data_IF_961104991522
#
_entry.id   IF_961104991522
#
_cell.length_a   1.000
_cell.length_b   1.000
_cell.length_c   1.000
_cell.angle_alpha   90.00
_cell.angle_beta   90.00
_cell.angle_gamma   90.00
#
_symmetry.space_group_name_H-M   'P 1'
#
loop_
_entity.id
_entity.type
_entity.pdbx_description
1 polymer ?
#
# COMPACT_ATOMS: atom_id res chain seq x y z
N UNK A 1 18.21 -58.18 36.98
CA UNK A 1 17.68 -57.14 36.06
C UNK A 1 17.33 -55.83 36.23
N UNK A 2 18.25 -55.10 36.20
CA UNK A 2 17.08 -53.50 36.04
C UNK A 2 17.86 -52.91 34.97
N UNK A 3 17.44 -51.63 34.17
CA UNK A 3 18.48 -50.73 33.32
C UNK A 3 18.00 -50.52 31.94
N UNK A 4 17.06 -51.30 31.38
CA UNK A 4 15.88 -50.53 30.17
C UNK A 4 15.57 -48.82 30.51
N UNK A 5 15.38 -48.21 31.31
CA UNK A 5 14.38 -47.12 31.65
C UNK A 5 15.95 -45.91 31.45
N UNK A 6 17.08 -46.65 31.82
CA UNK A 6 18.01 -45.34 31.57
C UNK A 6 18.99 -45.18 30.23
N UNK A 7 18.15 -45.79 29.74
CA UNK A 7 18.66 -45.69 28.07
C UNK A 7 17.86 -44.81 27.43
N UNK A 8 16.81 -44.43 27.54
CA UNK A 8 15.77 -43.73 26.99
C UNK A 8 16.16 -42.18 27.27
N UNK A 9 16.94 -42.07 28.44
CA UNK A 9 17.33 -40.84 28.97
C UNK A 9 18.15 -40.13 28.50
N UNK A 10 19.27 -40.94 27.79
CA UNK A 10 20.23 -40.68 27.11
C UNK A 10 19.93 -40.03 25.49
N UNK A 11 19.40 -40.04 24.86
CA UNK A 11 18.77 -39.85 23.33
C UNK A 11 18.34 -38.54 23.69
N UNK A 12 17.87 -38.16 24.90
CA UNK A 12 17.15 -36.79 24.33
C UNK A 12 17.94 -35.78 24.87
N UNK A 13 19.43 -36.23 25.68
CA UNK A 13 20.10 -35.30 25.50
C UNK A 13 20.88 -34.37 24.15
N UNK A 14 21.33 -35.92 23.38
CA UNK A 14 22.09 -35.14 22.06
C UNK A 14 21.13 -34.29 21.10
N UNK A 15 20.11 -34.26 21.04
CA UNK A 15 19.06 -33.29 20.21
C UNK A 15 19.02 -32.08 20.23
N UNK A 16 19.68 -31.57 22.04
CA UNK A 16 19.31 -30.49 22.16
C UNK A 16 20.27 -29.28 22.13
N UNK A 17 22.03 -29.96 21.78
CA UNK A 17 22.91 -29.37 21.56
C UNK A 17 22.71 -29.00 20.07
N UNK A 18 22.24 -30.24 19.27
CA UNK A 18 22.14 -29.90 17.60
C UNK A 18 20.80 -28.70 17.42
N UNK A 19 20.17 -28.47 17.88
CA UNK A 19 18.52 -27.10 18.10
C UNK A 19 19.10 -26.39 19.26
N UNK A 20 20.28 -26.16 19.54
CA UNK A 20 21.21 -24.64 20.24
C UNK A 20 20.44 -23.31 19.80
N UNK A 21 20.95 -23.25 18.48
CA UNK A 21 19.57 -22.11 17.42
C UNK A 21 18.40 -22.06 17.59
N UNK A 22 17.95 -23.01 17.46
CA UNK A 22 16.11 -22.58 17.59
C UNK A 22 15.66 -22.74 19.05
N UNK A 23 16.75 -23.29 19.98
CA UNK A 23 16.70 -22.79 21.39
C UNK A 23 16.68 -21.48 21.86
N UNK A 24 17.77 -21.13 20.85
CA UNK A 24 18.41 -19.21 21.26
C UNK A 24 17.06 -18.56 20.86
N UNK A 25 16.05 -18.84 19.44
CA UNK A 25 15.20 -18.28 19.31
C UNK A 25 14.19 -18.43 19.95
N UNK A 26 13.57 -19.35 20.09
CA UNK A 26 12.79 -19.77 21.54
C UNK A 26 13.14 -19.29 22.79
N UNK A 27 14.11 -18.94 23.06
CA UNK A 27 14.43 -17.86 24.32
C UNK A 27 14.35 -16.21 23.78
N UNK A 28 14.47 -15.73 23.33
CA UNK A 28 14.78 -14.30 22.05
C UNK A 28 12.75 -13.99 22.13
N UNK A 29 11.97 -15.15 21.82
CA UNK A 29 10.77 -15.11 21.30
C UNK A 29 9.80 -15.17 22.85
N UNK A 30 10.04 -16.09 23.80
CA UNK A 30 9.85 -16.22 25.12
C UNK A 30 10.15 -15.19 25.81
N UNK A 31 11.29 -14.31 25.91
CA UNK A 31 11.74 -12.89 26.36
C UNK A 31 10.59 -11.37 25.52
N UNK A 32 10.47 -11.94 24.47
CA UNK A 32 9.67 -10.60 23.54
C UNK A 32 8.50 -11.05 24.16
N UNK A 33 7.94 -11.84 24.41
CA UNK A 33 6.21 -12.30 24.49
C UNK A 33 6.16 -11.82 25.89
N UNK A 34 6.84 -12.05 27.04
CA UNK A 34 7.34 -11.59 28.31
C UNK A 34 6.89 -9.83 28.18
N UNK A 35 7.64 -9.22 27.08
CA UNK A 35 7.93 -7.61 27.42
C UNK A 35 6.54 -7.48 26.10
N UNK A 36 5.89 -7.60 26.22
CA UNK A 36 4.55 -6.54 25.57
C UNK A 36 4.95 -6.68 24.29
N UNK A 37 5.61 -7.59 23.57
CA UNK A 37 6.20 -7.86 22.30
C UNK A 37 5.53 -6.87 21.10
N UNK A 38 4.18 -6.53 21.49
CA UNK A 38 3.87 -5.20 20.95
C UNK A 38 4.36 -3.66 20.71
N UNK A 39 5.52 -3.58 20.31
CA UNK A 39 5.31 -2.23 20.43
C UNK A 39 4.53 -1.38 19.63
N UNK A 40 3.44 -1.03 21.15
CA UNK A 40 2.50 -0.50 20.90
C UNK A 40 2.78 0.94 19.89
N UNK A 41 2.01 0.97 18.41
CA UNK A 41 2.63 2.22 18.27
C UNK A 41 1.81 3.22 17.98
N UNK A 42 1.24 4.23 19.08
CA UNK A 42 0.58 5.32 19.10
C UNK A 42 0.56 6.14 18.04
N UNK A 43 -0.66 6.10 17.16
CA UNK A 43 -0.61 6.32 15.52
C UNK A 43 -2.09 7.74 16.42
N UNK A 44 -1.11 9.30 16.89
CA UNK A 44 -1.46 10.34 16.75
C UNK A 44 -2.48 10.46 15.49
N UNK A 45 -3.07 10.95 15.17
CA UNK A 45 -4.48 11.74 14.18
C UNK A 45 -4.18 13.24 15.00
N UNK A 46 -3.34 13.37 13.73
CA UNK A 46 -3.43 15.06 13.24
C UNK A 46 -4.78 15.53 12.91
N UNK A 47 -5.63 16.39 13.48
CA UNK A 47 -6.98 16.70 12.67
C UNK A 47 -6.58 17.70 11.60
N UNK A 48 -6.00 18.44 11.23
CA UNK A 48 -4.97 19.21 10.17
C UNK A 48 -4.20 19.12 9.36
N UNK A 49 -3.58 18.78 8.22
CA UNK A 49 -1.94 18.63 7.57
C UNK A 49 -1.30 20.12 8.73
N UNK A 50 -0.18 19.85 8.30
CA UNK A 50 0.99 20.98 9.36
C UNK A 50 1.64 22.41 8.13
N UNK A 51 0.70 22.07 6.71
CA UNK A 51 0.74 22.87 5.67
C UNK A 51 -0.52 24.00 6.11
N UNK A 52 0.21 25.17 6.15
CA UNK A 52 -0.45 26.34 5.44
C UNK A 52 -1.57 26.24 4.76
N UNK A 53 -2.99 26.64 4.93
CA UNK A 53 -4.32 27.23 3.95
C UNK A 53 -3.77 27.46 2.84
N UNK A 54 -3.29 28.55 3.00
CA UNK A 54 -3.19 29.36 1.60
C UNK A 54 -1.75 28.17 0.66
N UNK A 55 -1.14 27.99 1.66
CA UNK A 55 -0.24 26.54 0.28
C UNK A 55 -1.18 25.79 0.01
N UNK A 56 -1.99 25.62 0.45
CA UNK A 56 -2.80 24.56 0.13
C UNK A 56 -3.69 24.74 -1.48
N UNK A 57 -3.91 26.16 -1.56
CA UNK A 57 -4.31 26.63 -2.99
C UNK A 57 -3.64 27.00 -3.85
N UNK A 58 -1.80 26.70 -3.23
CA UNK A 58 -0.89 26.57 -4.23
C UNK A 58 -0.32 25.39 -4.91
N UNK A 59 -0.54 23.94 -3.63
CA UNK A 59 -0.34 22.88 -4.12
C UNK A 59 -2.30 22.14 -4.08
N UNK A 60 -3.03 23.35 -4.61
CA UNK A 60 -4.24 22.82 -5.05
C UNK A 60 -3.95 22.14 -6.26
N UNK A 61 -4.65 20.89 -6.14
CA UNK A 61 -4.99 19.66 -6.91
C UNK A 61 -6.23 20.36 -7.08
N UNK A 62 -6.43 21.42 -7.77
CA UNK A 62 -7.33 22.47 -8.29
C UNK A 62 -8.11 21.85 -8.64
N UNK A 63 -9.23 22.07 -8.63
CA UNK A 63 -10.81 22.18 -9.14
C UNK A 63 -10.91 22.26 -10.56
N UNK A 64 -10.22 21.27 -11.08
CA UNK A 64 -10.40 21.10 -12.60
C UNK A 64 -10.96 20.23 -12.91
N UNK A 65 -11.26 19.21 -14.06
CA UNK A 65 -11.81 18.61 -14.43
C UNK A 65 -10.85 17.43 -13.65
N UNK A 66 -11.82 16.15 -12.94
CA UNK A 66 -11.30 15.00 -12.40
C UNK A 66 -10.00 14.81 -13.04
N UNK A 67 -8.77 14.82 -12.37
CA UNK A 67 -7.17 14.69 -12.99
C UNK A 67 -7.20 13.36 -13.97
N UNK A 68 -8.37 12.61 -14.30
CA UNK A 68 -8.53 11.60 -15.24
C UNK A 68 -9.07 12.33 -16.86
N UNK A 69 -10.30 13.20 -16.14
CA UNK A 69 -10.94 13.41 -17.51
C UNK A 69 -9.95 14.13 -18.99
N UNK A 70 -8.99 14.89 -18.52
CA UNK A 70 -8.18 14.91 -20.27
C UNK A 70 -7.46 13.81 -20.21
N UNK A 71 -7.03 12.47 -19.60
CA UNK A 71 -6.97 11.71 -20.25
C UNK A 71 -7.34 10.61 -20.32
N UNK A 72 -8.91 10.72 -20.24
CA UNK A 72 -10.11 10.16 -20.77
C UNK A 72 -10.71 10.62 -22.32
N UNK A 73 -10.42 11.47 -21.82
CA UNK A 73 -10.84 12.57 -23.52
C UNK A 73 -9.57 12.33 -24.20
N UNK A 74 -8.23 12.03 -24.11
CA UNK A 74 -7.47 12.34 -25.04
C UNK A 74 -7.35 10.49 -25.11
N UNK A 75 -7.71 9.37 -24.71
CA UNK A 75 -7.55 7.73 -24.68
C UNK A 75 -9.01 7.41 -25.36
N UNK A 76 -10.34 8.64 -25.22
CA UNK A 76 -11.59 8.14 -26.12
C UNK A 76 -11.29 9.11 -27.61
N UNK A 77 -10.87 10.15 -27.48
CA UNK A 77 -11.32 10.97 -28.34
C UNK A 77 -9.91 11.60 -29.62
N UNK A 78 -8.64 11.21 -28.47
CA UNK A 78 -7.54 11.68 -29.18
C UNK A 78 -7.23 13.40 -29.35
N UNK A 79 -8.42 13.54 -28.78
CA UNK A 79 -8.06 15.30 -28.09
C UNK A 79 -7.03 15.91 -27.18
N UNK A 80 -6.72 16.66 -27.99
CA UNK A 80 -5.64 17.45 -27.19
C UNK A 80 -5.74 19.32 -26.63
N UNK A 81 -5.20 19.81 -25.72
CA UNK A 81 -4.90 21.20 -25.50
C UNK A 81 -4.67 21.70 -26.89
N UNK A 82 -4.82 22.75 -26.92
CA UNK A 82 -4.30 24.05 -27.88
C UNK A 82 -2.24 24.29 -27.31
N UNK A 83 -2.47 24.30 -26.20
CA UNK A 83 -1.34 24.54 -24.90
C UNK A 83 -0.34 23.02 -25.08
N UNK A 84 0.61 23.95 -26.01
CA UNK A 84 1.74 22.34 -26.32
C UNK A 84 2.61 21.75 -24.87
N UNK A 85 3.02 22.40 -23.99
CA UNK A 85 3.18 21.86 -22.58
C UNK A 85 2.04 21.01 -22.04
N UNK A 86 0.89 21.66 -21.87
CA UNK A 86 -0.36 20.65 -21.23
C UNK A 86 -0.85 19.62 -22.42
N UNK A 87 -0.70 19.38 -23.26
CA UNK A 87 -0.71 18.24 -24.75
C UNK A 87 -0.07 17.67 -24.78
N UNK A 88 1.55 17.86 -24.54
CA UNK A 88 3.02 16.85 -24.21
C UNK A 88 2.69 16.50 -22.62
N UNK A 89 2.12 17.17 -21.49
CA UNK A 89 1.84 16.16 -20.08
C UNK A 89 0.78 14.92 -20.20
N UNK A 90 -0.19 15.58 -21.11
CA UNK A 90 -1.26 14.38 -21.22
C UNK A 90 -1.01 13.29 -22.13
N UNK A 91 0.20 13.50 -23.10
CA UNK A 91 0.63 12.22 -23.63
C UNK A 91 1.73 11.40 -22.86
N UNK A 92 2.37 12.07 -22.26
CA UNK A 92 3.51 11.62 -21.12
C UNK A 92 2.67 10.39 -20.13
N UNK A 93 1.71 11.32 -19.89
CA UNK A 93 0.81 10.49 -18.28
C UNK A 93 0.02 9.51 -19.12
N UNK A 94 -0.34 9.65 -20.69
CA UNK A 94 -1.35 8.87 -20.87
C UNK A 94 -0.75 7.35 -21.21
N UNK A 95 0.60 7.38 -21.64
CA UNK A 95 0.93 6.21 -22.24
C UNK A 95 1.14 5.04 -20.57
N UNK A 96 1.01 5.68 -19.41
CA UNK A 96 1.16 4.37 -18.80
C UNK A 96 -0.50 3.82 -17.92
N UNK A 97 -1.66 4.37 -18.89
CA UNK A 97 -2.87 4.06 -18.42
C UNK A 97 -3.58 3.34 -19.97
N UNK A 98 -4.84 2.62 -19.96
CA UNK A 98 -5.77 1.76 -20.19
C UNK A 98 -6.87 2.66 -20.64
N UNK A 99 -7.70 2.71 -21.03
CA UNK A 99 -9.57 3.16 -21.00
C UNK A 99 -10.14 1.74 -21.64
N UNK A 100 -10.62 1.04 -20.83
CA UNK A 100 -11.56 -0.27 -21.20
C UNK A 100 -12.44 0.22 -22.13
N UNK A 101 -13.39 -0.27 -22.80
CA UNK A 101 -14.82 -0.15 -23.79
C UNK A 101 -15.39 0.35 -22.62
N UNK A 102 -16.03 -0.32 -21.85
CA UNK A 102 -16.28 0.01 -20.45
C UNK A 102 -16.34 1.28 -19.53
N UNK A 103 -15.34 2.40 -20.16
CA UNK A 103 -14.98 3.41 -19.66
C UNK A 103 -14.11 3.69 -18.29
N UNK A 104 -13.91 2.64 -18.21
CA UNK A 104 -13.21 1.98 -16.71
C UNK A 104 -11.17 2.06 -17.13
N UNK A 105 -10.88 3.11 -16.33
CA UNK A 105 -9.56 3.49 -16.17
C UNK A 105 -8.37 2.51 -15.70
N UNK A 106 -7.07 2.04 -16.66
CA UNK A 106 -6.54 0.81 -15.47
C UNK A 106 -5.13 1.64 -15.64
N UNK A 107 -4.60 1.73 -14.52
CA UNK A 107 -3.23 2.09 -14.62
C UNK A 107 -1.94 0.75 -14.67
N UNK A 108 -1.06 1.01 -15.63
CA UNK A 108 0.01 -0.46 -16.18
C UNK A 108 1.16 0.20 -15.30
N UNK A 109 0.92 -1.18 -14.16
CA UNK A 109 2.22 -1.20 -13.65
C UNK A 109 3.76 -1.33 -14.13
N UNK A 110 4.34 0.25 -14.01
CA UNK A 110 5.93 0.04 -14.57
C UNK A 110 6.75 -1.13 -14.19
N UNK A 111 6.28 -1.87 -13.66
CA UNK A 111 7.29 -2.96 -13.21
C UNK A 111 6.97 -4.62 -13.53
N UNK A 112 5.82 -4.66 -14.02
CA UNK A 112 5.27 -6.10 -14.50
C UNK A 112 3.97 -5.36 -15.56
N UNK A 113 2.98 -7.04 -16.19
CA UNK A 113 2.14 -7.02 -16.84
C UNK A 113 0.60 -6.49 -15.84
N UNK A 114 0.78 -6.03 -14.64
CA UNK A 114 0.00 -5.94 -13.87
C UNK A 114 -1.18 -4.48 -14.27
N UNK A 115 -2.44 -4.48 -14.49
CA UNK A 115 -3.21 -3.46 -14.58
C UNK A 115 -4.11 -3.23 -13.16
N UNK A 116 -4.17 -2.18 -12.75
CA UNK A 116 -5.05 -1.15 -11.50
C UNK A 116 -5.84 -0.69 -12.29
N UNK A 117 -6.65 -1.43 -11.79
CA UNK A 117 -8.45 -0.09 -11.90
C UNK A 117 -8.12 0.94 -10.97
N UNK A 118 -8.39 2.28 -11.84
CA UNK A 118 -8.51 3.43 -11.07
C UNK A 118 -9.98 3.93 -10.97
N UNK A 119 -10.41 2.90 -9.26
CA UNK A 119 -11.50 3.81 -9.06
C UNK A 119 -11.59 4.78 -8.52
N UNK A 120 -12.56 5.71 -9.03
CA UNK A 120 -12.74 7.03 -8.71
C UNK A 120 -14.14 6.57 -7.57
N UNK A 121 -13.65 6.93 -5.89
CA UNK A 121 -14.89 6.92 -4.75
C UNK A 121 -15.33 7.77 -5.45
N UNK A 122 -16.86 7.74 -5.82
CA UNK A 122 -17.91 8.92 -5.59
C UNK A 122 -17.99 9.30 -4.31
N UNK A 123 -17.17 10.34 -3.91
CA UNK A 123 -17.96 11.11 -2.48
C UNK A 123 -19.11 11.58 -2.97
N UNK A 124 -20.00 10.75 -2.57
CA UNK A 124 -21.61 10.62 -2.63
C UNK A 124 -21.96 12.13 -1.20
N UNK A 125 -22.17 13.04 -1.95
CA UNK A 125 -22.98 13.56 -1.25
C UNK A 125 -24.26 13.04 -0.21
N UNK A 126 -23.70 13.23 0.80
CA UNK A 126 -24.20 12.87 2.35
C UNK A 126 -25.04 14.85 2.75
N UNK A 127 -25.46 15.19 1.52
CA UNK A 127 -26.45 16.41 1.76
C UNK A 127 -27.50 15.60 2.99
N UNK A 128 -27.81 15.78 4.58
CA UNK A 128 -28.15 15.56 5.62
C UNK A 128 -29.47 16.57 6.20
N UNK A 129 -30.40 16.30 5.10
CA UNK A 129 -31.18 17.21 5.68
C UNK A 129 -31.88 16.47 7.56
N UNK A 130 -32.63 17.34 8.40
CA UNK A 130 -32.54 16.82 9.49
C UNK A 130 -32.15 17.65 10.41
#
# INVERSE_FOLDING_TARGET
>A
MPSAEMAKQRKSSGLRDLNSHAHALAGLGTVYAKHDGCRTIVLGKVPSPSLEPELWELMDIHLAPRWMDPLISYLKHATLPTDHKVAHKIRCQSASYFLDPSSILYRRSNTGSDLHVVHEQEVATKARAG
#
